data_IF_425124057454
#
_entry.id   IF_425124057454
#
_cell.length_a   1.000
_cell.length_b   1.000
_cell.length_c   1.000
_cell.angle_alpha   90.00
_cell.angle_beta   90.00
_cell.angle_gamma   90.00
#
_symmetry.space_group_name_H-M   'P 1'
#
loop_
_entity.id
_entity.type
_entity.pdbx_description
1 polymer ?
#
# COMPACT_ATOMS: atom_id res chain seq x y z
N UNK A 1 -6.13 13.45 15.34
CA UNK A 1 -4.89 13.81 14.14
C UNK A 1 -4.52 15.13 13.42
N UNK A 2 -3.69 15.75 13.59
CA UNK A 2 -3.37 17.25 13.16
C UNK A 2 -2.69 16.65 11.91
N UNK A 3 -3.09 17.30 11.01
CA UNK A 3 -2.35 17.34 9.57
C UNK A 3 -1.20 17.40 9.35
N UNK A 4 -0.53 18.55 10.15
CA UNK A 4 0.95 18.09 10.70
C UNK A 4 2.35 17.03 10.94
N UNK A 5 1.36 15.85 11.79
CA UNK A 5 1.56 14.73 12.08
C UNK A 5 1.73 15.21 13.28
N UNK A 6 1.62 15.48 14.13
CA UNK A 6 1.29 15.70 15.49
C UNK A 6 -0.12 15.20 16.45
N UNK A 7 -0.62 14.33 17.37
CA UNK A 7 -1.51 13.93 18.11
C UNK A 7 -1.65 14.80 19.40
N UNK A 8 -2.44 15.39 19.23
CA UNK A 8 -2.73 16.22 20.22
C UNK A 8 -4.44 15.73 20.54
N UNK A 9 -4.35 15.80 22.36
CA UNK A 9 -5.87 15.47 22.89
C UNK A 9 -5.80 17.09 23.65
N UNK A 10 -7.10 17.23 23.48
CA UNK A 10 -7.87 18.55 23.53
C UNK A 10 -8.78 18.11 24.45
N UNK A 11 -8.68 19.41 25.67
CA UNK A 11 -10.38 18.82 26.56
C UNK A 11 -11.30 19.74 25.87
N UNK A 12 -12.36 19.59 26.91
CA UNK A 12 -13.78 20.25 26.09
C UNK A 12 -13.56 21.75 25.29
N UNK A 13 -12.91 22.80 26.30
CA UNK A 13 -12.60 23.87 26.18
C UNK A 13 -11.16 23.67 25.44
N UNK A 14 -11.27 23.14 24.18
CA UNK A 14 -10.32 23.26 22.70
C UNK A 14 -8.91 23.73 23.21
N UNK A 15 -8.43 23.14 24.85
CA UNK A 15 -7.15 23.17 25.19
C UNK A 15 -6.57 22.21 24.86
N UNK A 16 -4.88 22.26 24.30
CA UNK A 16 -4.22 20.74 24.65
C UNK A 16 -3.35 20.36 25.92
N UNK A 17 -4.10 19.53 25.94
CA UNK A 17 -3.72 19.02 27.65
C UNK A 17 -1.99 17.85 27.29
N UNK A 18 -2.44 17.39 25.98
CA UNK A 18 -1.33 16.66 25.65
C UNK A 18 -0.97 16.26 24.22
N UNK A 19 0.21 16.11 24.09
CA UNK A 19 0.74 16.09 22.06
C UNK A 19 2.38 15.10 22.57
N UNK A 20 1.91 14.37 20.99
CA UNK A 20 2.92 13.67 20.75
C UNK A 20 4.48 14.29 20.57
N UNK A 21 4.08 16.11 20.13
CA UNK A 21 5.24 16.15 19.86
C UNK A 21 5.94 16.11 18.74
N UNK A 22 5.44 14.94 17.45
CA UNK A 22 5.80 14.39 16.27
C UNK A 22 5.57 16.05 15.12
N UNK A 23 5.06 16.61 15.43
CA UNK A 23 4.79 17.60 13.99
C UNK A 23 6.13 17.76 13.44
N UNK A 24 5.72 18.25 11.74
CA UNK A 24 6.96 18.56 11.25
C UNK A 24 6.68 18.49 10.03
N UNK A 25 6.03 17.96 9.68
CA UNK A 25 5.69 17.78 7.88
C UNK A 25 3.88 17.59 8.04
N UNK A 26 3.74 18.78 6.93
CA UNK A 26 1.98 18.39 6.42
C UNK A 26 1.75 17.25 5.62
N UNK A 27 0.94 16.17 5.97
CA UNK A 27 1.03 14.83 5.41
C UNK A 27 -0.63 14.03 5.36
N UNK A 28 -0.82 12.86 4.98
CA UNK A 28 -0.91 11.82 5.65
C UNK A 28 -0.88 10.92 6.66
N UNK A 29 -1.34 11.57 7.98
CA UNK A 29 -0.89 10.24 8.78
C UNK A 29 -2.15 9.51 9.69
N UNK A 30 -1.70 8.07 10.02
CA UNK A 30 -2.47 7.40 10.87
C UNK A 30 -2.02 6.78 11.93
N UNK A 31 -3.36 6.67 13.21
CA UNK A 31 -2.65 6.46 14.34
C UNK A 31 -3.33 4.96 14.58
N UNK A 32 -2.17 4.29 14.73
CA UNK A 32 -2.85 2.40 14.62
C UNK A 32 -3.10 2.25 16.38
N UNK A 33 -3.62 1.20 16.94
CA UNK A 33 -3.08 0.40 18.09
C UNK A 33 -2.82 -1.03 17.04
N UNK A 34 -1.75 -1.36 17.65
CA UNK A 34 -1.22 -2.43 17.24
C UNK A 34 -1.24 -3.44 18.15
N UNK A 35 -1.37 -4.89 17.61
CA UNK A 35 -1.61 -6.44 18.57
C UNK A 35 -0.60 -6.39 19.69
N UNK A 36 1.06 -6.09 20.11
CA UNK A 36 1.37 -5.57 20.78
C UNK A 36 1.17 -4.74 22.08
N UNK A 37 0.34 -4.56 22.10
CA UNK A 37 -0.49 -2.83 22.69
C UNK A 37 0.24 -1.85 22.87
N UNK A 38 1.15 -1.53 21.54
CA UNK A 38 2.05 -0.08 21.30
C UNK A 38 1.27 0.54 20.16
N UNK A 39 0.92 1.76 20.27
CA UNK A 39 0.25 3.18 19.52
C UNK A 39 1.37 3.42 18.82
N UNK A 40 0.82 3.49 17.55
CA UNK A 40 1.95 3.83 16.61
C UNK A 40 1.81 4.71 15.50
N UNK A 41 2.21 5.60 15.73
CA UNK A 41 1.70 6.88 14.36
C UNK A 41 2.47 6.68 12.58
N UNK A 42 1.69 6.36 11.88
CA UNK A 42 2.78 6.21 10.63
C UNK A 42 1.90 7.33 9.43
N UNK A 43 2.84 8.18 8.84
CA UNK A 43 2.97 9.47 8.16
C UNK A 43 2.92 8.86 6.49
N UNK A 44 3.13 10.02 5.73
CA UNK A 44 3.07 10.05 4.42
C UNK A 44 3.83 8.72 4.15
N UNK A 45 3.52 8.26 2.87
CA UNK A 45 4.23 7.38 1.79
C UNK A 45 5.25 8.03 1.43
N UNK A 46 6.57 7.69 1.67
CA UNK A 46 7.69 8.39 1.02
C UNK A 46 7.84 8.00 -0.70
N UNK A 47 6.89 6.55 -0.74
CA UNK A 47 6.83 5.77 -2.50
C UNK A 47 5.90 5.11 -2.24
N UNK A 48 5.31 5.09 -3.26
CA UNK A 48 3.96 4.21 -3.61
C UNK A 48 4.03 3.30 -5.16
N UNK A 49 4.04 2.47 -4.97
CA UNK A 49 3.62 1.96 -7.16
C UNK A 49 2.51 2.24 -6.98
N UNK A 50 1.36 3.27 -6.96
CA UNK A 50 0.31 3.67 -7.20
C UNK A 50 -0.67 2.78 -7.74
N UNK A 51 -0.51 1.45 -7.10
CA UNK A 51 -1.83 0.15 -7.25
C UNK A 51 -2.91 0.33 -6.11
N UNK A 52 -3.20 1.31 -5.32
CA UNK A 52 -4.81 1.53 -5.09
C UNK A 52 -5.75 1.29 -6.17
N UNK A 53 -6.43 1.09 -6.36
CA UNK A 53 -7.68 0.30 -6.97
C UNK A 53 -8.63 1.25 -6.19
N UNK A 54 -8.92 3.16 -6.45
CA UNK A 54 -10.06 3.92 -5.99
C UNK A 54 -11.04 3.49 -7.11
N UNK A 55 -11.93 2.64 -7.18
CA UNK A 55 -13.20 2.93 -8.10
C UNK A 55 -12.59 2.07 -9.36
N UNK A 56 -12.54 0.40 -9.25
CA UNK A 56 -13.20 -0.53 -10.59
C UNK A 56 -14.52 0.61 -11.03
N UNK A 57 -14.85 1.53 -11.86
CA UNK A 57 -15.69 1.96 -12.60
C UNK A 57 -16.01 0.40 -13.61
N UNK A 58 -16.58 -0.41 -13.45
CA UNK A 58 -17.05 -1.83 -14.11
C UNK A 58 -17.31 -1.05 -15.52
N UNK A 59 -16.89 -0.92 -16.48
CA UNK A 59 -17.45 -0.59 -17.52
C UNK A 59 -17.80 -2.18 -17.95
N UNK A 60 -18.75 -2.21 -17.56
CA UNK A 60 -19.62 -3.45 -17.86
C UNK A 60 -18.74 -4.53 -18.82
N UNK A 61 -18.43 -5.74 -17.46
CA UNK A 61 -17.80 -6.95 -18.34
C UNK A 61 -18.53 -7.32 -19.28
N UNK A 62 -18.20 -7.45 -20.60
CA UNK A 62 -19.27 -8.36 -21.25
C UNK A 62 -19.15 -9.99 -20.87
N UNK A 63 -20.37 -10.45 -20.90
CA UNK A 63 -20.59 -11.75 -20.36
C UNK A 63 -19.49 -12.88 -19.94
N UNK A 64 -19.09 -13.67 -18.97
CA UNK A 64 -18.70 -14.72 -18.62
C UNK A 64 -18.15 -15.41 -20.25
N UNK A 65 -17.55 -15.14 -20.14
CA UNK A 65 -16.40 -16.29 -21.27
C UNK A 65 -15.86 -17.32 -20.64
N UNK A 66 -16.21 -18.34 -20.58
CA UNK A 66 -16.07 -19.72 -19.72
C UNK A 66 -14.44 -19.67 -19.71
N UNK A 67 -13.61 -19.88 -18.94
CA UNK A 67 -12.30 -20.65 -18.52
C UNK A 67 -12.57 -21.58 -17.13
N UNK A 68 -12.06 -22.57 -17.25
CA UNK A 68 -12.06 -23.69 -16.53
C UNK A 68 -11.67 -23.49 -14.81
N UNK A 69 -12.19 -23.16 -14.17
CA UNK A 69 -11.28 -23.05 -12.54
C UNK A 69 -10.49 -24.84 -12.51
N UNK A 70 -9.49 -24.52 -12.45
CA UNK A 70 -8.67 -25.50 -11.48
C UNK A 70 -7.43 -26.15 -12.32
N UNK A 71 -6.34 -24.97 -11.68
CA UNK A 71 -4.55 -24.88 -11.91
C UNK A 71 -3.93 -24.87 -11.24
N UNK A 72 -3.78 -25.37 -10.01
CA UNK A 72 -2.80 -25.12 -8.82
C UNK A 72 -1.01 -24.23 -9.46
N UNK A 73 -1.78 -22.99 -8.67
CA UNK A 73 -0.32 -22.35 -8.97
C UNK A 73 1.25 -22.98 -8.12
N UNK A 74 1.83 -23.43 -8.50
CA UNK A 74 3.25 -23.81 -8.05
C UNK A 74 4.27 -22.83 -8.14
N UNK A 75 5.32 -21.61 -7.56
CA UNK A 75 6.05 -20.96 -7.10
C UNK A 75 7.11 -22.12 -8.13
N UNK A 76 7.55 -21.74 -9.25
CA UNK A 76 8.88 -22.32 -9.89
C UNK A 76 9.94 -21.01 -9.34
N UNK A 77 10.58 -21.73 -8.38
CA UNK A 77 12.06 -20.90 -8.40
C UNK A 77 13.07 -20.72 -9.43
N UNK A 78 13.01 -20.11 -10.13
CA UNK A 78 13.95 -19.69 -10.77
C UNK A 78 14.81 -18.79 -11.05
N UNK A 79 16.15 -18.80 -10.32
CA UNK A 79 17.15 -17.94 -9.89
C UNK A 79 17.47 -17.91 -11.93
N UNK A 80 17.51 -16.15 -11.55
CA UNK A 80 18.04 -15.35 -12.83
C UNK A 80 19.59 -15.98 -13.08
N UNK A 81 19.64 -16.49 -14.08
CA UNK A 81 21.77 -16.84 -14.34
C UNK A 81 21.60 -15.11 -14.91
N UNK A 82 22.91 -14.78 -14.46
CA UNK A 82 23.13 -12.97 -14.88
C UNK A 82 23.86 -13.65 -15.92
N UNK A 83 23.88 -12.42 -17.17
CA UNK A 83 25.03 -12.55 -18.12
C UNK A 83 24.35 -13.38 -19.61
N UNK A 84 24.47 -12.63 -20.03
CA UNK A 84 24.68 -12.95 -21.58
C UNK A 84 24.01 -13.34 -23.06
N UNK A 85 23.69 -12.36 -23.81
CA UNK A 85 23.27 -12.70 -25.53
C UNK A 85 21.87 -13.15 -25.78
N UNK A 86 21.07 -12.41 -25.97
CA UNK A 86 19.97 -12.94 -26.62
C UNK A 86 20.14 -13.33 -28.18
N UNK A 87 20.16 -14.60 -28.85
CA UNK A 87 19.62 -15.06 -29.66
C UNK A 87 18.55 -14.66 -31.04
N UNK A 88 17.81 -13.93 -31.64
CA UNK A 88 16.88 -14.22 -32.28
C UNK A 88 16.95 -15.52 -32.85
N UNK A 89 16.03 -16.43 -33.33
CA UNK A 89 15.78 -17.33 -34.15
C UNK A 89 14.48 -17.01 -35.14
N UNK A 90 14.95 -17.23 -36.27
CA UNK A 90 13.92 -16.52 -37.45
C UNK A 90 13.50 -17.72 -38.05
N UNK A 91 12.25 -18.15 -37.99
CA UNK A 91 11.90 -19.64 -38.83
C UNK A 91 11.80 -19.75 -40.47
N UNK A 92 12.29 -20.69 -41.08
CA UNK A 92 11.61 -21.18 -41.72
C UNK A 92 10.50 -21.75 -42.09
#
# INVERSE_FOLDING_TARGET
MQTDGNLVVYSPQNKAIWASNTDGENGHFVCVLQKDRNVVIYGTDRWATGTYTGAVGIPESPASEKYPTSGKIMPTSEKYPTTGKIKLVTSK
#
